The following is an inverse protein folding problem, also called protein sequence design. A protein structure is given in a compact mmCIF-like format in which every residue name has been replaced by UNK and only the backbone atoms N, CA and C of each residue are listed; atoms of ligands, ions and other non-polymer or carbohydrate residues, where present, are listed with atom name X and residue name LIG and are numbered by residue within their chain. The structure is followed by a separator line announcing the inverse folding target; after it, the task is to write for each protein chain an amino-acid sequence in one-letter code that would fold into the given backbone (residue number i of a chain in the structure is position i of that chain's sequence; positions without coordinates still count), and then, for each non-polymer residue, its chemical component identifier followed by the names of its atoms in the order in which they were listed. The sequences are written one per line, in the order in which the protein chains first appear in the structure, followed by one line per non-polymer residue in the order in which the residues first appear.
data_IF_858968271713
#
_entry.id   IF_858968271713
#
_cell.length_a   1.000
_cell.length_b   1.000
_cell.length_c   1.000
_cell.angle_alpha   90.00
_cell.angle_beta   90.00
_cell.angle_gamma   90.00
#
_symmetry.space_group_name_H-M   'P 1'
#
loop_
_entity.id
_entity.type
_entity.pdbx_description
1 polymer ?
#
# COMPACT_ATOMS: atom_id res chain seq x y z
N UNK A 1 -2.37 23.26 -20.12
CA UNK A 1 -2.37 22.81 -22.22
C UNK A 1 -1.34 23.24 -22.65
N UNK A 2 -0.50 23.55 -21.81
CA UNK A 2 0.88 23.41 -22.71
C UNK A 2 2.16 22.30 -22.37
N UNK A 3 1.33 21.77 -21.29
CA UNK A 3 2.03 20.02 -21.14
C UNK A 3 1.87 18.95 -21.88
N UNK A 4 0.62 19.22 -22.13
CA UNK A 4 -0.22 17.48 -23.17
C UNK A 4 0.62 18.02 -24.36
N UNK A 5 0.80 18.99 -24.82
CA UNK A 5 0.84 19.68 -26.48
C UNK A 5 2.60 18.91 -26.69
N UNK A 6 2.92 18.84 -25.48
CA UNK A 6 4.73 18.19 -25.78
C UNK A 6 5.24 17.41 -24.91
N UNK A 7 3.92 16.03 -24.71
CA UNK A 7 3.77 15.01 -23.96
C UNK A 7 4.89 13.81 -24.77
N UNK A 8 4.92 14.03 -26.04
CA UNK A 8 5.93 13.47 -26.94
C UNK A 8 7.72 13.67 -26.87
N UNK A 9 7.59 15.18 -26.72
CA UNK A 9 9.04 15.89 -26.46
C UNK A 9 9.74 15.34 -25.12
N UNK A 10 8.63 15.85 -23.82
CA UNK A 10 8.81 15.68 -22.84
C UNK A 10 9.14 14.15 -21.92
N UNK A 11 8.36 13.12 -22.45
CA UNK A 11 8.43 11.80 -22.02
C UNK A 11 10.06 11.52 -21.97
N UNK A 12 10.70 11.24 -22.92
CA UNK A 12 12.01 10.72 -23.13
C UNK A 12 12.91 11.71 -21.70
N UNK A 13 13.01 12.68 -21.31
CA UNK A 13 13.53 13.55 -20.95
C UNK A 13 13.00 13.09 -19.35
N UNK A 14 11.61 12.46 -19.08
CA UNK A 14 11.34 12.23 -17.63
C UNK A 14 11.77 11.11 -17.40
N UNK A 15 12.03 9.71 -18.23
CA UNK A 15 12.53 8.70 -18.60
C UNK A 15 13.63 9.14 -18.25
N UNK A 16 14.76 9.79 -18.84
CA UNK A 16 15.82 9.97 -18.40
C UNK A 16 16.16 10.32 -16.63
N UNK A 17 15.30 11.21 -15.91
CA UNK A 17 15.05 11.29 -14.11
C UNK A 17 14.73 10.37 -13.92
N UNK A 18 13.63 9.08 -14.21
CA UNK A 18 13.27 7.78 -13.51
C UNK A 18 14.43 7.30 -13.78
N UNK A 19 15.55 6.55 -14.55
CA UNK A 19 16.68 6.01 -15.09
C UNK A 19 17.60 6.78 -14.19
N UNK A 20 17.85 7.73 -13.36
CA UNK A 20 18.62 8.52 -12.70
C UNK A 20 18.92 7.93 -11.77
N UNK A 21 20.37 7.48 -10.96
CA UNK A 21 20.77 7.06 -10.10
C UNK A 21 20.81 8.23 -9.16
N UNK A 22 21.42 9.50 -9.68
CA UNK A 22 21.83 10.85 -8.90
C UNK A 22 21.49 11.98 -10.50
N UNK A 23 21.49 13.09 -10.35
CA UNK A 23 21.74 13.73 -10.94
C UNK A 23 22.89 14.42 -10.85
N UNK A 24 23.92 14.28 -11.52
CA UNK A 24 25.62 14.94 -11.68
C UNK A 24 25.31 15.96 -12.47
N UNK A 25 26.15 17.01 -11.83
CA UNK A 25 26.32 18.79 -11.79
C UNK A 25 24.91 19.53 -11.24
N UNK A 26 23.79 18.60 -10.67
CA UNK A 26 23.10 19.54 -9.52
C UNK A 26 23.07 19.25 -8.14
N UNK A 27 23.23 20.26 -7.61
CA UNK A 27 23.05 19.73 -5.69
C UNK A 27 21.52 19.56 -5.04
N UNK A 28 21.03 17.88 -5.65
CA UNK A 28 19.93 17.27 -6.00
C UNK A 28 20.53 16.26 -4.87
N UNK A 29 20.02 15.97 -3.70
CA UNK A 29 19.97 14.96 -2.48
C UNK A 29 19.02 13.71 -3.48
N UNK A 30 19.67 12.69 -2.86
CA UNK A 30 18.36 11.26 -3.25
C UNK A 30 17.25 11.29 -2.84
N UNK A 31 16.91 11.77 -1.61
CA UNK A 31 15.48 12.30 -1.12
C UNK A 31 15.05 13.29 -2.02
N UNK A 32 15.68 14.12 -2.51
CA UNK A 32 15.09 15.51 -3.84
C UNK A 32 14.66 14.68 -4.94
N UNK A 33 16.01 13.38 -5.54
CA UNK A 33 15.50 12.91 -6.70
C UNK A 33 14.34 11.79 -6.52
N UNK A 34 14.24 11.58 -5.48
CA UNK A 34 12.52 10.89 -5.10
C UNK A 34 11.43 11.47 -4.98
N UNK A 35 11.81 12.75 -4.65
CA UNK A 35 10.38 13.51 -4.38
C UNK A 35 10.16 14.18 -6.10
N UNK A 36 11.46 14.17 -7.41
CA UNK A 36 11.16 14.97 -8.39
C UNK A 36 10.77 13.84 -9.33
N UNK A 37 10.99 12.07 -9.18
CA UNK A 37 10.79 10.91 -9.42
C UNK A 37 8.91 10.85 -9.46
N UNK A 38 9.12 11.27 -8.27
CA UNK A 38 7.57 10.63 -7.74
C UNK A 38 6.68 11.30 -8.68
N UNK A 39 7.00 12.88 -8.84
CA UNK A 39 6.27 13.89 -9.46
C UNK A 39 5.94 13.41 -10.44
N UNK A 40 6.97 12.89 -10.99
CA UNK A 40 6.88 12.41 -12.82
C UNK A 40 6.24 11.41 -13.27
N UNK A 41 6.03 10.37 -11.68
CA UNK A 41 5.10 9.00 -12.06
C UNK A 41 3.79 9.85 -12.01
N UNK A 42 3.22 10.94 -11.24
CA UNK A 42 1.78 11.65 -11.23
C UNK A 42 1.35 12.11 -12.59
N UNK A 43 2.90 12.78 -13.05
CA UNK A 43 2.34 13.29 -14.96
C UNK A 43 2.69 12.86 -15.87
N UNK A 44 2.79 11.59 -15.70
CA UNK A 44 2.93 10.21 -16.39
C UNK A 44 1.62 9.68 -16.95
N UNK A 45 0.94 9.86 -15.70
CA UNK A 45 -0.83 9.09 -15.50
C UNK A 45 -1.26 10.23 -16.12
N UNK A 46 -1.25 11.67 -15.48
CA UNK A 46 -2.23 12.86 -16.11
C UNK A 46 -1.93 13.16 -17.87
N UNK A 47 -0.67 13.01 -18.17
CA UNK A 47 -0.56 13.05 -19.73
C UNK A 47 -1.03 11.48 -20.47
N UNK A 48 -1.47 10.25 -20.04
CA UNK A 48 -1.62 9.38 -20.56
C UNK A 48 -0.42 8.82 -20.87
N UNK A 49 0.71 8.96 -20.42
CA UNK A 49 2.17 8.53 -20.79
C UNK A 49 2.19 6.87 -20.70
N UNK A 50 2.93 6.11 -21.63
CA UNK A 50 3.57 4.64 -20.93
C UNK A 50 4.46 4.84 -19.63
N UNK A 51 3.67 4.01 -18.45
CA UNK A 51 4.78 4.15 -17.38
C UNK A 51 6.00 3.09 -17.34
N UNK A 52 7.30 2.83 -17.06
CA UNK A 52 8.34 2.26 -16.67
C UNK A 52 8.32 1.35 -15.84
N UNK A 53 7.17 0.51 -15.77
CA UNK A 53 6.83 0.09 -14.20
C UNK A 53 8.38 -1.31 -13.91
N UNK A 54 8.96 -1.46 -14.87
CA UNK A 54 10.37 -2.06 -14.02
C UNK A 54 11.01 -1.12 -13.61
N UNK A 55 11.46 0.28 -13.89
CA UNK A 55 12.23 0.78 -13.20
C UNK A 55 11.65 1.46 -12.16
N UNK A 56 10.38 1.13 -11.44
CA UNK A 56 9.62 1.54 -10.66
C UNK A 56 9.64 0.47 -9.49
N UNK A 57 9.37 -0.67 -9.92
CA UNK A 57 9.86 -1.81 -9.15
C UNK A 57 11.71 -1.80 -8.15
N UNK A 58 12.13 -0.99 -10.03
CA UNK A 58 13.75 -1.06 -9.30
C UNK A 58 14.18 -0.63 -8.34
N UNK A 59 13.62 1.02 -8.30
CA UNK A 59 13.30 1.98 -7.13
C UNK A 59 12.97 1.91 -5.83
N UNK A 60 11.81 0.86 -6.26
CA UNK A 60 11.27 0.51 -5.03
C UNK A 60 11.71 -0.47 -3.89
N UNK A 61 12.23 -1.70 -4.53
CA UNK A 61 12.15 -2.85 -3.86
C UNK A 61 13.94 -2.13 -2.80
N UNK A 62 14.37 -1.50 -3.06
CA UNK A 62 15.54 -0.87 -1.81
C UNK A 62 15.23 0.22 -1.20
N UNK A 63 14.05 1.24 -1.41
CA UNK A 63 13.07 2.00 0.04
C UNK A 63 13.41 1.27 1.19
N UNK A 64 14.11 2.48 2.00
CA UNK A 64 13.60 1.98 3.70
C UNK A 64 13.05 2.67 3.93
N UNK A 65 12.44 3.52 3.75
CA UNK A 65 11.58 5.16 4.43
C UNK A 65 10.51 5.52 3.24
N UNK A 66 9.59 5.98 3.59
CA UNK A 66 8.54 6.77 2.89
C UNK A 66 8.90 7.81 2.22
N UNK A 67 8.38 7.74 0.76
CA UNK A 67 9.11 8.99 -0.02
C UNK A 67 7.53 9.04 -1.28
N UNK A 68 7.30 10.36 -1.66
CA UNK A 68 6.47 10.62 -2.55
C UNK A 68 6.51 9.32 -3.53
N UNK A 69 7.96 9.02 -4.26
CA UNK A 69 7.67 8.31 -5.33
C UNK A 69 7.26 6.70 -4.85
N UNK A 70 7.23 6.13 -3.94
CA UNK A 70 6.93 5.11 -3.33
C UNK A 70 5.13 5.13 -3.29
N UNK A 71 4.31 6.18 -3.03
CA UNK A 71 3.30 6.28 -3.07
C UNK A 71 2.50 6.36 -4.23
N UNK A 72 3.18 7.01 -5.53
CA UNK A 72 2.87 7.30 -6.66
C UNK A 72 3.31 6.24 -7.53
N UNK A 73 4.51 5.77 -6.98
CA UNK A 73 4.85 4.22 -8.00
C UNK A 73 3.94 3.19 -7.73
N UNK A 74 3.72 2.57 -6.29
CA UNK A 74 2.87 1.91 -5.97
C UNK A 74 1.21 2.04 -6.19
N UNK A 75 0.47 3.49 -6.31
CA UNK A 75 -0.61 3.48 -7.11
C UNK A 75 -0.55 3.21 -8.70
N UNK A 76 0.81 3.73 -9.03
CA UNK A 76 0.32 3.23 -10.97
C UNK A 76 0.72 1.86 -10.83
N UNK A 77 1.40 0.96 -10.46
CA UNK A 77 1.72 -0.01 -10.13
C UNK A 77 0.35 -1.01 -9.78
N UNK A 78 -0.28 -1.10 -9.05
CA UNK A 78 -1.91 -1.08 -8.64
C UNK A 78 -2.94 -0.70 -9.94
N UNK A 79 -3.06 0.11 -10.32
CA UNK A 79 -3.51 0.20 -11.53
C UNK A 79 -3.16 -0.53 -13.01
N UNK A 80 -1.86 -0.72 -12.72
CA UNK A 80 -1.09 -2.04 -14.11
C UNK A 80 -1.86 -3.37 -13.51
N UNK A 81 -2.38 -3.37 -12.19
CA UNK A 81 -2.82 -4.89 -11.89
C UNK A 81 -1.77 -5.95 -12.38
N UNK A 82 -2.59 -7.12 -12.98
CA UNK A 82 -1.88 -8.42 -13.32
C UNK A 82 -0.62 -7.88 -14.74
N UNK A 83 -0.42 -7.03 -14.78
CA UNK A 83 0.42 -6.94 -15.99
C UNK A 83 1.97 -7.12 -15.45
N UNK A 84 2.19 -6.70 -13.92
CA UNK A 84 3.40 -6.52 -13.20
C UNK A 84 3.40 -7.84 -11.91
N UNK A 85 2.30 -8.61 -12.36
CA UNK A 85 2.06 -9.46 -11.01
C UNK A 85 3.83 -10.28 -10.67
N UNK A 86 4.45 -10.94 -11.79
CA UNK A 86 5.61 -11.71 -11.26
C UNK A 86 6.57 -10.83 -10.97
N UNK A 87 6.78 -9.57 -11.44
CA UNK A 87 7.81 -8.53 -11.04
C UNK A 87 7.63 -7.87 -10.09
N UNK A 88 6.59 -8.18 -9.40
CA UNK A 88 6.08 -7.41 -7.81
C UNK A 88 6.52 -8.83 -7.23
N UNK A 89 6.44 -10.05 -7.40
CA UNK A 89 6.84 -11.10 -6.40
C UNK A 89 7.95 -11.03 -6.17
N UNK A 90 8.88 -10.76 -7.55
CA UNK A 90 10.57 -10.67 -7.31
C UNK A 90 11.24 -9.88 -6.54
N UNK A 91 10.71 -8.48 -6.72
CA UNK A 91 10.73 -7.36 -5.67
C UNK A 91 10.44 -7.55 -4.29
N UNK A 92 9.45 -8.08 -4.10
CA UNK A 92 9.01 -8.67 -2.72
C UNK A 92 9.95 -9.64 -2.15
N UNK A 93 10.57 -10.80 -2.49
CA UNK A 93 11.37 -11.47 -2.40
C UNK A 93 12.71 -10.52 -1.95
N UNK A 94 13.01 -9.81 -2.20
CA UNK A 94 14.72 -9.35 -2.00
C UNK A 94 14.06 -7.47 -1.03
N UNK A 95 13.24 -7.30 -0.76
CA UNK A 95 12.40 -6.07 -0.16
C UNK A 95 12.71 -6.07 1.34
N UNK A 96 13.20 -4.54 1.59
CA UNK A 96 12.80 -4.64 3.26
C UNK A 96 12.35 -3.37 3.21
N UNK A 97 12.25 -3.00 5.19
CA UNK A 97 11.76 -1.55 5.35
C UNK A 97 10.26 -1.59 4.75
N UNK A 98 10.05 0.26 4.35
CA UNK A 98 8.89 0.23 3.36
C UNK A 98 8.74 -0.23 1.98
N UNK A 99 9.57 -0.28 1.64
CA UNK A 99 9.48 -1.52 0.47
C UNK A 99 8.67 -2.19 0.34
N UNK A 100 8.78 -3.38 1.65
CA UNK A 100 8.16 -4.50 2.26
C UNK A 100 6.50 -4.35 2.14
N UNK A 101 6.21 -2.88 2.83
CA UNK A 101 5.04 -2.60 2.96
C UNK A 101 4.26 -2.06 1.72
N UNK A 102 4.60 -1.75 0.66
CA UNK A 102 4.31 -1.36 -0.62
C UNK A 102 4.20 -2.61 -1.48
N UNK A 103 4.88 -3.26 -1.23
CA UNK A 103 4.77 -4.82 -2.42
C UNK A 103 3.58 -5.46 -1.67
N UNK A 104 3.74 -5.95 -0.05
CA UNK A 104 2.60 -6.67 0.16
C UNK A 104 0.95 -6.17 0.00
N UNK A 105 0.53 -4.44 -0.32
CA UNK A 105 -0.21 -3.83 -0.83
C UNK A 105 -0.47 -4.27 -2.25
N UNK A 106 0.38 -4.11 -2.99
CA UNK A 106 0.28 -4.61 -4.70
C UNK A 106 -0.12 -6.28 -4.50
N UNK A 107 0.60 -6.78 -3.42
CA UNK A 107 0.46 -8.57 -3.57
C UNK A 107 -1.56 -8.76 -3.21
N UNK A 108 -2.06 -7.98 -2.25
CA UNK A 108 -3.10 -7.92 -2.36
C UNK A 108 -4.52 -7.96 -3.03
N UNK A 109 -4.17 -7.51 -4.38
CA UNK A 109 -4.85 -7.25 -5.64
C UNK A 109 -4.80 -8.54 -6.29
N UNK A 110 -4.00 -9.53 -5.85
CA UNK A 110 -3.89 -10.72 -7.05
C UNK A 110 -4.50 -11.91 -6.58
N UNK A 111 -5.46 -11.66 -5.91
CA UNK A 111 -7.10 -12.77 -6.13
C UNK A 111 -6.81 -14.10 -6.86
N UNK A 112 -7.32 -15.00 -6.54
CA UNK A 112 -7.06 -16.34 -6.98
C UNK A 112 -5.39 -16.86 -7.05
N UNK A 113 -4.34 -15.85 -6.60
CA UNK A 113 -3.16 -16.44 -6.70
C UNK A 113 -2.84 -16.97 -5.11
N UNK A 114 -2.83 -18.31 -5.23
CA UNK A 114 -2.15 -18.74 -3.89
C UNK A 114 -0.72 -18.02 -2.95
N UNK A 115 -0.42 -18.04 -3.69
CA UNK A 115 1.33 -17.20 -3.16
C UNK A 115 0.96 -15.98 -2.57
N UNK A 116 -0.36 -14.92 -2.82
CA UNK A 116 -0.56 -13.75 -2.41
C UNK A 116 -1.27 -13.94 -1.11
N UNK A 117 -1.69 -15.10 -0.97
CA UNK A 117 -2.57 -15.69 0.39
C UNK A 117 -1.51 -16.14 1.37
N UNK A 118 -0.69 -16.93 1.35
CA UNK A 118 0.83 -17.39 1.72
C UNK A 118 1.48 -16.64 2.12
N UNK A 119 1.85 -15.71 1.48
CA UNK A 119 2.64 -14.32 1.66
C UNK A 119 2.16 -13.71 2.77
N UNK A 120 0.88 -13.00 2.41
CA UNK A 120 0.26 -12.04 3.73
C UNK A 120 -0.10 -12.95 4.93
N UNK A 121 -0.43 -14.21 4.93
CA UNK A 121 -0.40 -15.02 6.33
C UNK A 121 0.33 -15.09 7.00
N UNK A 122 1.90 -15.26 6.31
CA UNK A 122 2.92 -15.44 6.68
C UNK A 122 3.29 -13.94 7.50
N UNK A 123 2.94 -12.78 7.01
CA UNK A 123 3.64 -11.77 7.73
C UNK A 123 2.78 -11.39 8.77
N UNK A 124 1.49 -11.54 8.50
CA UNK A 124 0.15 -11.49 9.68
C UNK A 124 0.54 -12.20 10.71
N UNK A 125 1.41 -12.78 10.54
CA UNK A 125 1.62 -14.09 12.07
C UNK A 125 3.30 -13.67 12.77
N UNK A 126 3.62 -12.47 11.42
CA UNK A 126 5.07 -12.07 12.40
C UNK A 126 4.38 -11.71 13.83
N UNK A 127 5.80 -12.00 14.85
CA UNK A 127 5.63 -10.95 15.90
C UNK A 127 5.39 -9.44 16.11
N UNK A 128 6.13 -8.93 15.10
CA UNK A 128 6.11 -7.44 14.54
C UNK A 128 5.08 -7.01 13.91
N UNK A 129 3.95 -7.81 13.29
CA UNK A 129 2.94 -7.46 12.10
C UNK A 129 2.45 -6.28 12.95
N UNK A 130 1.72 -5.53 11.46
CA UNK A 130 1.43 -4.26 11.24
C UNK A 130 -0.28 -4.67 11.10
N UNK A 131 -0.85 -5.40 12.33
CA UNK A 131 -2.19 -6.57 11.93
C UNK A 131 -3.01 -5.51 11.41
N UNK A 132 -3.34 -4.32 11.53
CA UNK A 132 -4.04 -2.95 10.91
C UNK A 132 -4.05 -3.55 9.30
N UNK A 133 -3.09 -2.86 8.95
CA UNK A 133 -2.54 -2.99 7.95
C UNK A 133 -2.59 -4.43 6.83
N UNK A 134 -2.57 -5.47 7.82
CA UNK A 134 -2.12 -7.04 6.84
C UNK A 134 -3.47 -7.38 7.20
N UNK A 135 -4.56 -6.98 8.26
CA UNK A 135 -6.14 -7.30 8.21
C UNK A 135 -6.53 -6.81 6.72
N UNK A 136 -6.56 -5.30 6.32
CA UNK A 136 -6.54 -4.49 4.75
C UNK A 136 -6.58 -5.25 4.09
N UNK A 137 -5.18 -5.92 3.70
CA UNK A 137 -4.70 -6.67 2.37
C UNK A 137 -5.45 -7.82 2.45
N UNK A 138 -5.51 -8.73 3.30
CA UNK A 138 -6.02 -9.90 3.22
C UNK A 138 -7.60 -9.86 3.06
N UNK A 139 -8.33 -8.70 3.72
CA UNK A 139 -9.79 -8.13 3.08
C UNK A 139 -9.74 -8.16 2.27
N UNK A 140 -9.04 -7.44 0.92
CA UNK A 140 -8.84 -7.14 0.27
C UNK A 140 -8.65 -8.46 -0.95
N UNK A 141 -7.67 -9.14 -0.27
CA UNK A 141 -7.44 -10.17 -1.04
C UNK A 141 -8.97 -11.39 -0.89
N UNK A 142 -9.74 -10.97 -0.32
CA UNK A 142 -11.07 -12.01 -0.41
C UNK A 142 -10.45 -13.13 -0.37
N UNK A 143 -9.82 -14.23 0.24
CA UNK A 143 -9.46 -15.44 0.16
C UNK A 143 -10.05 -15.79 1.61
N UNK A 144 -11.31 -16.68 1.59
CA UNK A 144 -12.04 -17.46 2.90
C UNK A 144 -10.97 -18.16 3.50
N UNK A 145 -9.95 -19.02 3.32
CA UNK A 145 -8.60 -18.56 3.83
C UNK A 145 -7.72 -18.20 4.73
N UNK A 146 -7.88 -16.87 5.09
CA UNK A 146 -7.57 -16.08 5.86
C UNK A 146 -8.31 -16.18 7.20
N UNK A 147 -9.77 -16.46 6.80
CA UNK A 147 -10.84 -16.30 8.18
C UNK A 147 -10.22 -16.78 9.52
N UNK A 148 -9.49 -17.96 9.50
CA UNK A 148 -9.18 -18.80 10.84
C UNK A 148 -8.34 -17.54 11.61
N UNK A 149 -6.98 -16.93 10.82
CA UNK A 149 -6.11 -15.81 11.69
C UNK A 149 -6.83 -15.00 11.90
N UNK A 150 -7.74 -14.07 10.61
CA UNK A 150 -8.14 -13.27 10.88
C UNK A 150 -9.30 -13.13 12.54
N UNK A 151 -9.74 -14.23 12.55
CA UNK A 151 -10.63 -14.59 13.75
C UNK A 151 -10.11 -14.59 14.83
N UNK A 152 -8.90 -15.51 14.98
CA UNK A 152 -7.83 -15.44 15.96
C UNK A 152 -7.43 -14.24 16.50
N UNK A 153 -6.98 -13.44 15.49
CA UNK A 153 -6.54 -12.35 16.10
C UNK A 153 -7.29 -11.11 16.58
N UNK A 154 -8.58 -11.38 16.19
CA UNK A 154 -9.89 -10.30 16.70
C UNK A 154 -9.77 -11.11 18.32
N UNK A 155 -9.88 -11.59 18.23
CA UNK A 155 -10.04 -12.31 19.91
C UNK A 155 -9.30 -12.21 20.79
N UNK A 156 -7.88 -11.55 20.28
CA UNK A 156 -6.69 -10.80 21.51
C UNK A 156 -7.71 -9.74 22.33
N UNK A 157 -7.52 -9.59 23.67
CA UNK A 157 -8.06 -8.93 24.19
C UNK A 157 -7.17 -7.62 24.33
N UNK A 158 -5.94 -7.41 23.71
CA UNK A 158 -4.48 -6.65 23.88
C UNK A 158 -4.99 -5.72 22.61
N UNK A 159 -5.58 -6.10 21.46
CA UNK A 159 -5.61 -5.65 20.03
C UNK A 159 -6.21 -3.85 20.58
N UNK A 160 -5.47 -3.05 19.68
CA UNK A 160 -5.90 -1.52 20.19
C UNK A 160 -7.36 -1.15 18.98
N UNK A 161 -7.81 -0.46 19.28
CA UNK A 161 -9.28 -0.18 18.55
C UNK A 161 -9.14 0.13 16.72
N UNK A 162 -8.37 0.59 16.39
CA UNK A 162 -7.73 0.55 14.92
C UNK A 162 -7.99 -0.77 14.58
N UNK A 163 -7.13 -1.79 15.16
CA UNK A 163 -6.32 -2.91 14.60
C UNK A 163 -8.51 -3.89 15.18
N UNK A 164 -9.03 -3.46 15.39
CA UNK A 164 -10.06 -4.81 15.56
C UNK A 164 -11.35 -3.97 14.49
N UNK A 165 -11.34 -2.57 13.96
CA UNK A 165 -11.90 -1.99 12.94
C UNK A 165 -11.60 -2.83 11.24
N UNK A 166 -10.03 -2.95 11.39
CA UNK A 166 -9.85 -3.35 10.25
C UNK A 166 -9.74 -4.86 10.36
N UNK A 167 -9.83 -5.59 11.03
CA UNK A 167 -10.12 -7.30 11.29
C UNK A 167 -11.50 -7.51 11.38
N UNK A 168 -12.01 -6.36 11.87
CA UNK A 168 -13.85 -6.76 11.62
C UNK A 168 -14.15 -6.72 10.28
N UNK A 169 -13.63 -4.98 9.61
CA UNK A 169 -13.72 -5.16 7.94
C UNK A 169 -13.65 -6.08 7.10
N UNK A 170 -12.37 -6.74 7.57
CA UNK A 170 -11.11 -7.91 6.85
C UNK A 170 -12.39 -9.02 7.29
N UNK A 171 -12.87 -9.40 8.07
CA UNK A 171 -13.51 -10.65 7.97
C UNK A 171 -15.21 -10.96 7.80
N UNK A 172 -15.71 -9.28 8.17
CA UNK A 172 -16.68 -8.84 7.43
C UNK A 172 -16.67 -9.32 5.87
N UNK A 173 -16.31 -8.55 5.00
CA UNK A 173 -15.80 -8.72 3.95
C UNK A 173 -16.11 -9.70 2.89
N UNK A 174 -14.72 -10.82 3.94
CA UNK A 174 -13.86 -12.00 2.99
C UNK A 174 -15.84 -13.26 3.81
N UNK A 175 -16.30 -13.22 5.14
CA UNK A 175 -17.22 -13.93 5.57
C UNK A 175 -18.47 -13.87 5.35
N UNK A 176 -18.98 -12.65 5.50
CA UNK A 176 -20.50 -12.18 5.27
C UNK A 176 -21.04 -12.05 6.78
N UNK A 177 -20.17 -12.06 7.55
CA UNK A 177 -20.81 -12.57 9.15
C UNK A 177 -20.26 -11.07 9.94
N UNK A 178 -21.63 -10.58 10.26
CA UNK A 178 -21.39 -8.99 11.51
C UNK A 178 -20.57 -9.28 12.64
N UNK A 179 -19.60 -8.72 12.91
CA UNK A 179 -18.79 -9.15 14.33
C UNK A 179 -19.48 -8.07 14.84
N UNK A 180 -19.91 -8.66 15.88
CA UNK A 180 -20.20 -7.73 17.38
C UNK A 180 -19.51 -7.31 17.65
N UNK A 181 -20.12 -5.57 18.21
CA UNK A 181 -19.59 -4.84 18.89
C UNK A 181 -18.88 -4.42 20.25
N UNK A 182 -17.30 -4.49 20.33
CA UNK A 182 -16.64 -4.58 21.87
C UNK A 182 -16.57 -3.07 21.86
N UNK A 183 -16.48 -3.35 23.66
CA UNK A 183 -15.78 -1.69 24.35
C UNK A 183 -14.69 -1.92 24.38
N UNK A 184 -14.11 -0.48 23.54
CA UNK A 184 -12.87 -0.03 23.74
C UNK A 184 -12.45 1.08 24.50
N UNK A 185 -13.66 1.57 25.20
CA UNK A 185 -13.68 2.65 26.60
C UNK A 185 -12.12 3.03 27.13
N UNK A 186 -10.96 4.15 26.92
CA UNK A 186 -10.27 4.89 27.40
C UNK A 186 -9.11 4.22 25.82
N UNK A 187 -9.13 4.26 24.63
CA UNK A 187 -8.13 3.59 23.82
C UNK A 187 -8.99 5.19 22.98
N UNK A 188 -7.70 6.44 22.79
CA UNK A 188 -7.82 7.72 22.29
C UNK A 188 -8.62 7.80 21.32
N UNK A 189 -8.34 6.93 20.08
CA UNK A 189 -9.35 6.89 18.86
C UNK A 189 -10.40 6.70 19.02
N UNK A 190 -11.30 5.87 20.08
CA UNK A 190 -12.53 4.77 20.57
C UNK A 190 -13.05 6.20 21.08
N UNK A 191 -12.54 6.68 21.81
CA UNK A 191 -13.26 8.17 22.74
C UNK A 191 -13.55 9.13 22.39
N UNK A 192 -12.37 9.85 21.48
CA UNK A 192 -12.68 10.47 20.74
C UNK A 192 -13.50 10.24 19.81
N UNK A 193 -13.79 9.28 18.79
CA UNK A 193 -14.99 9.46 17.99
C UNK A 193 -16.22 9.01 18.67
N UNK A 194 -16.03 8.69 19.54
CA UNK A 194 -17.99 8.69 20.47
C UNK A 194 -18.41 10.02 20.94
N UNK A 195 -16.97 10.94 21.48
CA UNK A 195 -17.41 12.47 21.86
C UNK A 195 -17.72 13.15 20.01
N UNK A 196 -17.28 12.82 19.22
CA UNK A 196 -17.64 13.60 18.14
C UNK A 196 -19.09 12.96 17.65
N UNK A 197 -19.47 12.04 17.97
CA UNK A 197 -20.60 11.47 17.25
C UNK A 197 -21.86 12.28 18.36
N UNK A 198 -21.81 12.08 19.39
CA UNK A 198 -22.76 13.01 20.44
C UNK A 198 -22.72 13.95 20.25
N UNK A 199 -21.46 14.75 19.92
CA UNK A 199 -21.66 16.38 19.21
C UNK A 199 -22.49 16.66 17.82
N UNK A 200 -22.53 15.96 16.81
CA UNK A 200 -23.04 16.10 15.74
C UNK A 200 -24.53 14.91 15.87
N UNK A 201 -24.78 14.41 17.13
CA UNK A 201 -26.27 14.11 17.59
C UNK A 201 -26.95 15.15 18.43
N UNK A 202 -26.42 16.02 18.64
CA UNK A 202 -27.11 17.27 19.55
C UNK A 202 -27.81 18.48 18.75
N UNK A 203 -27.46 18.08 16.90
CA UNK A 203 -28.27 19.33 16.35
C UNK A 203 -29.28 19.63 15.97
#
# INVERSE_FOLDING_TARGET
HCLLEYKEEIYPIFLGILYADNLEDKDVTPEQLLEIQGHIVSLLEQMQMPHPYEQYLNILRDLQEDSLFAEEATAALAEAGEQVREQVFEAYAVAGGYAKKCLLDLISYYSGDARALEILLEEFAAPEADIAFLAECLGRLGDEGALDSLRAAIADDGIEYYEFRELRNAIEAIGGEEIPDRDFSGDALYDYLAAAQEENGAV
#
